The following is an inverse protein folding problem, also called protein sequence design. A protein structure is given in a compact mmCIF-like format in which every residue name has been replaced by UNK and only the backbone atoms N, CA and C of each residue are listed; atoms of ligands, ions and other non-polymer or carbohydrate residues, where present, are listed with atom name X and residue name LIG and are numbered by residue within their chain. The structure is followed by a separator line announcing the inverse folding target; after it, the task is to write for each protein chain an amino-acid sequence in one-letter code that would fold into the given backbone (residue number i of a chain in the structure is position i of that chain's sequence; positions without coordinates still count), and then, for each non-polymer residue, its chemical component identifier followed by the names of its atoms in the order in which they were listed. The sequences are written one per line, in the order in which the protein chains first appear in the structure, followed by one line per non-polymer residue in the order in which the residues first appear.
data_IF_137922372840
#
_entry.id   IF_137922372840
#
_cell.length_a   1.000
_cell.length_b   1.000
_cell.length_c   1.000
_cell.angle_alpha   90.00
_cell.angle_beta   90.00
_cell.angle_gamma   90.00
#
_symmetry.space_group_name_H-M   'P 1'
#
loop_
_entity.id
_entity.type
_entity.pdbx_description
1 polymer ?
#
# COMPACT_ATOMS: atom_id res chain seq x y z
N UNK A 1 -12.35 24.36 -22.73
CA UNK A 1 -11.27 23.47 -23.23
C UNK A 1 -10.67 23.73 -22.56
N UNK A 2 -10.25 22.60 -21.25
CA UNK A 2 -9.39 21.81 -20.62
C UNK A 2 -8.87 21.02 -20.61
N UNK A 3 -8.16 20.87 -21.63
CA UNK A 3 -6.91 19.86 -21.98
C UNK A 3 -6.51 19.27 -20.70
N UNK A 4 -7.54 18.33 -19.81
CA UNK A 4 -6.90 17.88 -18.78
C UNK A 4 -5.88 16.34 -19.02
N UNK A 5 -4.60 16.98 -19.35
CA UNK A 5 -3.62 15.80 -20.26
C UNK A 5 -3.45 14.87 -19.10
N UNK A 6 -3.80 13.54 -19.49
CA UNK A 6 -3.43 12.62 -18.93
C UNK A 6 -2.05 12.56 -18.29
N UNK A 7 -1.87 13.08 -16.64
CA UNK A 7 -0.26 12.92 -16.23
C UNK A 7 -0.59 11.98 -15.99
N UNK A 8 0.09 11.04 -16.24
CA UNK A 8 0.79 10.12 -15.93
C UNK A 8 0.79 9.91 -14.09
N UNK A 9 -0.32 9.31 -13.68
CA UNK A 9 0.01 9.02 -12.02
C UNK A 9 0.49 7.85 -11.70
N UNK A 10 1.88 8.42 -10.86
CA UNK A 10 3.01 7.19 -9.76
C UNK A 10 1.86 6.47 -9.16
N UNK A 11 2.09 5.56 -9.59
CA UNK A 11 1.47 4.33 -8.08
C UNK A 11 1.73 4.92 -6.51
N UNK A 12 0.93 4.73 -5.75
CA UNK A 12 0.81 5.23 -4.73
C UNK A 12 1.10 4.19 -3.54
N UNK A 13 1.90 4.10 -2.51
CA UNK A 13 2.22 3.34 -1.76
C UNK A 13 1.41 3.86 -0.59
N UNK A 14 0.46 2.67 -0.76
CA UNK A 14 -0.64 3.06 0.64
C UNK A 14 -0.72 1.15 1.37
N UNK A 15 -0.73 1.68 2.50
CA UNK A 15 -1.41 0.40 3.92
C UNK A 15 -2.44 0.01 3.85
N UNK A 16 -2.88 -1.40 4.04
CA UNK A 16 -3.70 -1.75 3.99
C UNK A 16 -5.55 -1.37 4.62
N UNK A 17 -4.60 -0.69 5.68
CA UNK A 17 -5.73 -0.14 6.74
C UNK A 17 -6.48 1.25 5.74
N UNK A 18 -5.76 2.23 5.21
CA UNK A 18 -6.31 3.16 4.07
C UNK A 18 -6.94 2.77 3.41
N UNK A 19 -6.58 1.75 2.17
CA UNK A 19 -7.05 1.16 1.30
C UNK A 19 -8.43 0.49 1.70
N UNK A 20 -8.18 -0.54 2.47
CA UNK A 20 -9.95 -1.37 3.08
C UNK A 20 -10.84 -0.44 3.09
N UNK A 21 -10.56 0.92 3.60
CA UNK A 21 -11.68 1.94 3.75
C UNK A 21 -11.52 3.01 2.54
N UNK A 22 -11.54 2.75 1.22
CA UNK A 22 -11.40 3.62 0.46
C UNK A 22 -11.96 2.49 -0.65
N UNK A 23 -13.72 2.81 -0.80
CA UNK A 23 -14.31 2.15 -1.33
C UNK A 23 -14.77 2.80 -2.94
N UNK A 24 -14.68 4.35 -2.97
CA UNK A 24 -15.13 5.19 -4.23
C UNK A 24 -13.96 4.71 -5.30
N UNK A 25 -14.24 4.04 -6.28
CA UNK A 25 -13.71 3.70 -7.33
C UNK A 25 -14.82 5.00 -9.09
N UNK A 26 -14.61 5.68 -9.39
CA UNK A 26 -14.89 6.49 -10.31
C UNK A 26 -14.18 6.79 -11.51
N UNK A 27 -14.64 6.63 -12.72
CA UNK A 27 -14.21 7.09 -14.00
C UNK A 27 -13.30 8.28 -14.43
N UNK A 28 -12.76 8.96 -14.62
CA UNK A 28 -12.64 10.23 -14.83
C UNK A 28 -12.28 10.59 -16.47
N UNK A 29 -13.36 10.90 -16.92
CA UNK A 29 -14.20 11.63 -17.68
C UNK A 29 -15.23 10.71 -18.82
N UNK A 30 -15.25 11.14 -20.11
CA UNK A 30 -16.09 10.83 -20.73
C UNK A 30 -15.70 9.11 -21.50
N UNK A 31 -15.02 9.45 -22.16
CA UNK A 31 -14.23 8.55 -22.64
C UNK A 31 -14.19 7.31 -22.66
N UNK A 32 -14.39 6.00 -23.59
CA UNK A 32 -14.33 4.89 -23.30
C UNK A 32 -12.86 4.35 -22.35
N UNK A 33 -12.40 4.80 -22.62
CA UNK A 33 -10.46 4.79 -22.29
C UNK A 33 -10.46 5.36 -20.86
N UNK A 34 -10.94 6.23 -20.68
CA UNK A 34 -10.66 7.20 -19.49
C UNK A 34 -10.80 6.43 -18.50
N UNK A 35 -9.57 6.18 -17.17
CA UNK A 35 -8.75 5.80 -16.31
C UNK A 35 -9.89 5.47 -15.44
N UNK A 36 -10.51 4.46 -14.32
CA UNK A 36 -10.53 4.28 -13.17
C UNK A 36 -9.76 5.12 -12.02
N UNK A 37 -10.50 5.64 -10.98
CA UNK A 37 -8.95 5.97 -9.81
C UNK A 37 -9.96 6.20 -8.95
N UNK A 38 -9.35 4.89 -7.64
CA UNK A 38 -10.28 5.32 -6.70
C UNK A 38 -9.66 6.07 -5.94
N UNK A 39 -11.14 7.18 -5.36
CA UNK A 39 -10.45 8.28 -4.45
C UNK A 39 -9.99 7.53 -2.73
N UNK A 40 -8.81 8.45 -2.28
CA UNK A 40 -8.46 7.66 -0.92
C UNK A 40 -9.23 8.40 0.51
N UNK A 41 -9.47 7.56 1.04
CA UNK A 41 -9.74 8.50 2.65
C UNK A 41 -8.92 9.65 3.02
N UNK A 42 -7.76 9.46 2.45
CA UNK A 42 -6.86 10.66 2.69
C UNK A 42 -6.80 11.59 1.28
N UNK A 43 -7.92 11.69 0.50
CA UNK A 43 -8.15 12.76 -0.36
C UNK A 43 -7.30 12.74 -1.65
N UNK A 44 -6.48 11.39 -1.82
CA UNK A 44 -6.01 11.59 -2.85
C UNK A 44 -6.56 10.43 -3.87
N UNK A 45 -6.02 10.58 -5.58
CA UNK A 45 -6.29 9.51 -6.34
C UNK A 45 -5.36 8.68 -6.32
N UNK A 46 -6.10 7.05 -6.69
CA UNK A 46 -4.59 6.16 -6.80
C UNK A 46 -5.65 5.47 -8.17
N UNK A 47 -4.50 5.84 -9.16
CA UNK A 47 -4.95 4.54 -10.20
C UNK A 47 -4.65 3.23 -10.04
N UNK A 48 -3.14 3.15 -8.80
CA UNK A 48 -2.36 2.14 -8.94
C UNK A 48 -1.94 2.19 -7.58
N UNK A 49 -1.63 1.26 -6.93
CA UNK A 49 -1.26 0.94 -5.79
C UNK A 49 -0.21 0.21 -5.60
N UNK A 50 1.24 0.68 -4.76
CA UNK A 50 2.41 -0.61 -4.82
C UNK A 50 2.03 -0.61 -3.01
N UNK A 51 2.40 -2.36 -2.67
CA UNK A 51 1.81 -2.48 -1.37
C UNK A 51 2.91 -3.59 -1.16
N UNK A 52 3.77 -3.53 0.02
CA UNK A 52 4.61 -4.48 0.43
C UNK A 52 4.60 -5.23 1.77
N UNK A 53 4.35 -6.53 1.80
CA UNK A 53 3.61 -7.37 2.98
C UNK A 53 4.19 -8.28 3.25
N UNK A 54 3.47 -9.38 3.99
CA UNK A 54 3.85 -10.73 4.24
C UNK A 54 2.70 -11.49 3.78
N UNK A 55 2.72 -12.01 2.59
CA UNK A 55 1.67 -13.35 2.06
C UNK A 55 1.71 -14.35 2.81
N UNK A 56 0.36 -14.42 3.47
CA UNK A 56 0.11 -14.79 4.51
C UNK A 56 -0.51 -16.53 3.83
N UNK A 57 -0.93 -16.64 2.66
CA UNK A 57 -2.53 -17.28 2.26
C UNK A 57 -2.36 -16.98 0.81
N UNK A 58 -2.60 -18.51 0.04
CA UNK A 58 -2.71 -17.95 -1.75
C UNK A 58 -4.01 -19.26 -1.68
N UNK A 59 -5.31 -19.05 -2.30
CA UNK A 59 -6.05 -20.02 -2.34
C UNK A 59 -6.67 -19.84 -3.83
N UNK A 60 -7.30 -21.06 -4.59
CA UNK A 60 -7.74 -21.09 -5.99
C UNK A 60 -9.26 -20.91 -5.03
N UNK A 61 -10.55 -19.95 -5.62
CA UNK A 61 -11.41 -19.44 -5.33
C UNK A 61 -12.56 -20.22 -6.36
N UNK A 62 -12.03 -20.15 -7.27
CA UNK A 62 -12.98 -20.92 -8.45
C UNK A 62 -11.77 -21.84 -9.37
N UNK A 63 -13.31 -23.10 -10.07
CA UNK A 63 -12.69 -23.74 -11.09
C UNK A 63 -11.63 -22.88 -12.18
N UNK A 64 -12.10 -21.58 -12.29
CA UNK A 64 -11.35 -20.62 -13.41
C UNK A 64 -10.03 -20.43 -13.21
N UNK A 65 -9.39 -21.03 -11.59
CA UNK A 65 -8.02 -20.58 -11.69
C UNK A 65 -8.10 -19.38 -10.90
N UNK A 66 -8.93 -18.58 -10.12
CA UNK A 66 -8.99 -17.35 -9.83
C UNK A 66 -7.71 -17.79 -8.25
N UNK A 67 -7.09 -17.30 -8.46
CA UNK A 67 -6.33 -17.02 -6.84
C UNK A 67 -6.50 -15.37 -6.28
N UNK A 68 -6.63 -15.74 -5.05
CA UNK A 68 -6.85 -14.94 -3.95
C UNK A 68 -5.74 -14.73 -3.01
N UNK A 69 -5.05 -13.74 -2.87
CA UNK A 69 -3.71 -13.54 -2.01
C UNK A 69 -4.00 -12.85 -0.96
N UNK A 70 -4.15 -13.11 0.24
CA UNK A 70 -4.10 -12.22 1.45
C UNK A 70 -3.12 -11.96 1.91
N UNK A 71 -2.55 -10.51 2.28
CA UNK A 71 -0.66 -9.73 2.16
C UNK A 71 -1.44 -8.88 3.70
N UNK A 72 -0.58 -9.21 4.54
CA UNK A 72 -0.64 -8.24 5.42
C UNK A 72 0.69 -7.47 5.88
N UNK A 73 0.10 -6.29 5.60
CA UNK A 73 1.20 -5.24 5.49
C UNK A 73 2.01 -4.41 6.56
N UNK A 74 1.58 -4.94 7.61
CA UNK A 74 2.18 -4.71 8.91
C UNK A 74 1.32 -4.09 10.21
N UNK A 75 0.15 -3.30 9.34
CA UNK A 75 -1.10 -2.49 10.52
C UNK A 75 -3.02 -3.48 9.83
N UNK A 76 -2.72 -3.84 8.77
CA UNK A 76 -3.77 -4.19 8.95
C UNK A 76 -3.34 -6.00 7.45
N UNK A 77 -4.43 -6.56 7.05
CA UNK A 77 -4.64 -7.08 6.14
C UNK A 77 -5.48 -7.04 4.76
N UNK A 78 -5.08 -7.10 3.59
CA UNK A 78 -5.67 -6.87 2.48
C UNK A 78 -5.95 -8.12 1.11
N UNK A 79 -6.69 -8.50 0.25
CA UNK A 79 -7.14 -9.30 -0.32
C UNK A 79 -6.54 -8.91 -1.70
N UNK A 80 -6.03 -9.39 -2.77
CA UNK A 80 -5.60 -9.52 -3.98
C UNK A 80 -6.48 -10.63 -4.73
N UNK A 81 -6.83 -10.54 -6.14
CA UNK A 81 -7.64 -11.25 -6.78
C UNK A 81 -6.94 -11.45 -8.28
N UNK A 82 -5.87 -12.42 -8.33
CA UNK A 82 -5.43 -12.56 -10.38
C UNK A 82 -6.33 -14.06 -10.33
N UNK A 83 -7.00 -13.28 -11.99
CA UNK A 83 -7.60 -14.06 -12.27
C UNK A 83 -6.81 -14.58 -13.89
N UNK A 84 -7.65 -14.97 -14.88
CA UNK A 84 -6.92 -15.74 -16.06
C UNK A 84 -6.13 -14.50 -17.07
N UNK A 85 -6.76 -13.04 -16.59
CA UNK A 85 -6.35 -11.85 -17.28
C UNK A 85 -4.75 -11.11 -16.21
N UNK A 86 -4.61 -11.80 -15.19
CA UNK A 86 -3.76 -11.29 -14.30
C UNK A 86 -2.09 -12.82 -14.74
N UNK A 87 -2.15 -13.24 -16.39
CA UNK A 87 -1.18 -14.54 -15.84
C UNK A 87 -0.05 -14.22 -15.15
N UNK A 88 0.69 -12.91 -15.45
CA UNK A 88 2.00 -12.63 -14.83
C UNK A 88 1.93 -12.98 -13.03
N UNK A 89 0.98 -12.18 -12.50
CA UNK A 89 0.69 -11.87 -11.73
C UNK A 89 0.26 -13.60 -10.85
N UNK A 90 -0.41 -13.90 -11.68
CA UNK A 90 -1.43 -15.73 -11.67
C UNK A 90 0.09 -16.45 -11.22
N UNK A 91 0.73 -16.78 -12.05
CA UNK A 91 1.90 -17.57 -11.96
C UNK A 91 2.27 -17.14 -11.31
N UNK A 92 3.46 -16.25 -10.65
CA UNK A 92 3.83 -15.70 -9.47
C UNK A 92 3.33 -16.04 -8.29
N UNK A 93 2.41 -15.76 -7.79
CA UNK A 93 1.21 -16.25 -6.77
C UNK A 93 1.39 -17.87 -6.53
N UNK A 94 1.51 -18.60 -7.99
CA UNK A 94 1.45 -20.06 -7.83
C UNK A 94 2.57 -20.97 -7.15
N UNK A 95 3.87 -20.39 -7.75
CA UNK A 95 5.03 -20.35 -7.60
C UNK A 95 5.43 -20.23 -6.26
N UNK A 96 4.70 -19.20 -5.11
CA UNK A 96 5.03 -18.63 -4.45
C UNK A 96 4.57 -19.42 -3.18
N UNK A 97 5.12 -19.83 -2.28
CA UNK A 97 4.89 -20.77 -0.81
C UNK A 97 4.82 -19.54 0.13
N UNK A 98 3.21 -19.57 1.23
CA UNK A 98 3.03 -18.66 2.32
C UNK A 98 3.57 -19.72 3.09
N UNK A 99 4.27 -18.22 4.35
CA UNK A 99 4.44 -17.25 4.59
C UNK A 99 5.87 -16.63 3.47
N UNK A 100 5.76 -15.90 2.78
CA UNK A 100 6.57 -14.86 2.20
C UNK A 100 6.29 -13.08 2.11
N UNK A 101 7.32 -12.69 2.09
CA UNK A 101 7.44 -11.47 2.00
C UNK A 101 7.44 -11.07 0.77
N UNK A 102 6.43 -10.27 0.06
CA UNK A 102 5.95 -10.34 -1.74
C UNK A 102 5.62 -8.26 -1.59
N UNK A 103 6.48 -7.97 -2.66
CA UNK A 103 5.66 -7.03 -3.77
C UNK A 103 4.95 -6.68 -4.46
N UNK A 104 3.81 -6.14 -4.10
CA UNK A 104 2.25 -5.98 -5.26
C UNK A 104 2.07 -4.91 -6.01
N UNK A 105 2.16 -4.44 -7.43
CA UNK A 105 1.58 -3.30 -7.92
C UNK A 105 0.00 -3.95 -8.62
N UNK A 106 -0.38 -2.60 -8.02
CA UNK A 106 -1.85 -3.18 -9.05
C UNK A 106 -3.01 -2.40 -9.16
N UNK A 107 -4.01 -2.54 -9.93
CA UNK A 107 -4.97 -1.37 -9.72
C UNK A 107 -6.17 -2.00 -8.78
N UNK A 108 -6.32 -0.81 -7.46
CA UNK A 108 -7.31 -1.23 -6.47
C UNK A 108 -8.90 -1.02 -7.43
N UNK A 109 -9.62 -2.36 -6.44
CA UNK A 109 -10.76 -2.43 -6.74
C UNK A 109 -11.74 -2.34 -5.67
N UNK A 110 -12.68 -2.11 -5.29
CA UNK A 110 -14.09 -2.26 -4.64
C UNK A 110 -15.13 -2.63 -5.05
N UNK A 111 -16.08 -3.36 -4.66
CA UNK A 111 -17.42 -4.13 -4.87
C UNK A 111 -18.15 -4.48 -4.07
N UNK A 112 -19.12 -4.40 -3.98
CA UNK A 112 -20.73 -4.85 -2.71
C UNK A 112 -20.79 -5.68 -2.67
N UNK A 113 -20.44 -6.03 -1.50
CA UNK A 113 -20.86 -7.31 -0.84
C UNK A 113 -22.56 -8.15 -0.99
N UNK A 114 -22.59 -8.81 -0.57
CA UNK A 114 -24.76 -9.58 -0.25
C UNK A 114 -24.68 -8.65 0.66
N UNK A 115 -24.05 -8.63 1.50
CA UNK A 115 -24.51 -8.10 2.93
C UNK A 115 -24.66 -6.28 2.99
N UNK A 116 -24.59 -5.82 1.73
CA UNK A 116 -24.55 -4.05 1.77
C UNK A 116 -22.95 -3.73 1.99
N UNK A 117 -22.04 -4.40 2.67
CA UNK A 117 -20.84 -4.09 2.86
C UNK A 117 -19.90 -3.92 1.45
N UNK A 118 -19.03 -2.90 1.61
CA UNK A 118 -18.16 -2.80 0.65
C UNK A 118 -16.73 -3.57 0.84
N UNK A 119 -16.41 -4.40 0.03
CA UNK A 119 -14.78 -5.69 -0.18
C UNK A 119 -14.38 -4.74 -1.54
N UNK A 120 -12.97 -3.94 -0.60
CA UNK A 120 -11.87 -3.43 -1.26
C UNK A 120 -10.39 -4.94 -1.64
N UNK A 121 -9.94 -4.49 -2.38
CA UNK A 121 -8.87 -5.36 -3.10
C UNK A 121 -7.55 -4.88 -3.81
N UNK A 122 -6.92 -5.66 -4.29
CA UNK A 122 -5.89 -5.53 -5.22
C UNK A 122 -6.17 -6.48 -6.57
N UNK A 123 -6.30 -5.37 -7.55
CA UNK A 123 -6.32 -6.85 -9.10
C UNK A 123 -4.77 -6.37 -9.14
N UNK A 124 -3.65 -7.37 -8.74
CA UNK A 124 -2.26 -7.35 -9.73
C UNK A 124 -2.24 -7.53 -10.35
N UNK A 125 -1.39 -6.45 -11.36
CA UNK A 125 -0.45 -6.57 -12.45
C UNK A 125 0.47 -7.36 -12.20
N UNK A 126 1.50 -6.67 -11.14
CA UNK A 126 2.67 -7.66 -10.75
C UNK A 126 3.06 -8.19 -9.13
N UNK A 127 3.56 -9.60 -9.11
CA UNK A 127 4.10 -9.92 -7.66
C UNK A 127 5.43 -10.89 -7.83
N UNK A 128 6.03 -9.64 -6.52
CA UNK A 128 7.49 -10.48 -6.70
C UNK A 128 7.59 -10.69 -5.07
N UNK A 129 8.51 -11.62 -4.81
CA UNK A 129 9.15 -12.16 -3.61
C UNK A 129 10.14 -10.97 -3.38
N UNK A 130 10.25 -10.57 -2.32
CA UNK A 130 11.10 -9.39 -1.91
C UNK A 130 11.63 -9.73 -0.34
N UNK A 131 12.70 -9.50 0.41
CA UNK A 131 13.52 -9.86 1.14
C UNK A 131 12.50 -8.82 2.08
N UNK A 132 13.19 -9.29 3.71
CA UNK A 132 12.84 -8.67 4.95
C UNK A 132 12.97 -7.26 4.92
N UNK A 133 14.71 -6.92 4.42
CA UNK A 133 15.07 -5.70 4.75
C UNK A 133 14.19 -4.60 3.57
N UNK A 134 13.89 -4.98 2.60
CA UNK A 134 12.91 -4.47 1.66
C UNK A 134 11.87 -3.92 1.76
N UNK A 135 11.15 -5.40 2.60
CA UNK A 135 9.52 -5.18 3.46
C UNK A 135 10.09 -4.19 4.62
N UNK A 136 11.13 -4.43 5.31
CA UNK A 136 11.11 -2.69 6.44
C UNK A 136 10.86 -1.42 5.95
N UNK A 137 11.98 -1.35 4.29
CA UNK A 137 12.24 0.19 4.02
C UNK A 137 11.10 0.42 3.32
N UNK A 138 10.47 -0.26 2.63
CA UNK A 138 8.92 -0.17 2.28
C UNK A 138 7.70 0.60 3.59
N UNK A 139 8.38 -0.61 4.48
CA UNK A 139 7.02 0.35 5.67
C UNK A 139 7.62 1.72 6.08
N UNK A 140 8.73 1.62 6.11
CA UNK A 140 9.00 3.39 6.91
C UNK A 140 8.40 4.45 5.40
N UNK A 141 8.96 4.20 4.12
CA UNK A 141 8.18 4.60 2.99
C UNK A 141 7.00 4.87 3.43
N UNK A 142 6.10 3.79 3.04
CA UNK A 142 5.19 3.88 3.27
C UNK A 142 4.15 4.80 4.29
N UNK A 143 4.92 4.69 5.61
CA UNK A 143 4.24 5.50 6.45
C UNK A 143 4.38 7.15 6.87
N UNK A 144 5.80 7.55 6.03
CA UNK A 144 5.71 8.40 5.67
C UNK A 144 4.91 8.97 4.81
N UNK A 145 4.72 8.63 3.52
CA UNK A 145 3.64 8.75 2.69
C UNK A 145 2.13 9.02 2.73
N UNK A 146 1.93 8.15 3.89
CA UNK A 146 0.97 8.40 4.09
C UNK A 146 0.04 9.23 5.11
N UNK A 147 1.31 9.12 6.29
CA UNK A 147 1.50 10.39 7.00
C UNK A 147 1.64 11.85 6.72
N UNK A 148 2.32 11.68 5.38
CA UNK A 148 1.99 13.42 4.64
C UNK A 148 0.42 13.19 3.71
N UNK A 149 -0.12 12.54 3.50
CA UNK A 149 -0.99 12.26 2.74
C UNK A 149 -2.60 12.86 4.08
N UNK A 150 -2.64 12.18 4.69
CA UNK A 150 -3.12 12.54 6.31
C UNK A 150 -3.24 13.79 6.63
N UNK A 151 -1.86 14.30 6.61
CA UNK A 151 -1.52 15.78 7.36
C UNK A 151 -1.97 17.11 5.84
N UNK A 152 -1.70 16.55 4.68
CA UNK A 152 -1.82 17.24 3.50
C UNK A 152 -3.96 17.26 3.11
N UNK A 153 -4.16 16.71 3.78
CA UNK A 153 -5.89 16.79 3.66
C UNK A 153 -6.42 17.66 3.70
N UNK A 154 -6.73 18.42 2.59
CA UNK A 154 -8.03 19.51 2.88
C UNK A 154 -9.13 19.03 2.09
N UNK A 155 -10.56 18.81 2.79
CA UNK A 155 -11.53 18.61 1.74
C UNK A 155 -12.17 20.04 1.49
N UNK A 156 -11.65 21.00 0.81
CA UNK A 156 -11.40 22.20 0.50
C UNK A 156 -10.33 22.50 -0.97
N UNK A 157 -9.03 21.82 -0.93
CA UNK A 157 -8.20 22.01 -1.75
C UNK A 157 -8.16 20.44 -3.04
N UNK A 158 -9.47 20.67 -3.42
CA UNK A 158 -9.22 19.99 -4.96
C UNK A 158 -10.29 18.34 -4.54
N UNK A 159 -10.66 18.20 -6.31
CA UNK A 159 -11.78 17.17 -6.35
C UNK A 159 -11.79 16.00 -5.65
N UNK A 160 -10.42 15.01 -5.04
CA UNK A 160 -9.72 14.05 -4.02
C UNK A 160 -10.38 14.40 -2.76
N UNK A 161 -10.39 15.33 -2.21
CA UNK A 161 -10.78 16.23 -1.25
C UNK A 161 -12.27 16.26 -0.96
N UNK A 162 -12.80 16.39 -1.90
CA UNK A 162 -14.78 16.96 -1.57
C UNK A 162 -15.21 15.66 -1.82
N UNK A 163 -14.61 15.00 -2.29
CA UNK A 163 -15.21 13.06 -2.84
C UNK A 163 -14.87 12.66 -1.90
N UNK A 164 -13.54 12.42 -1.01
CA UNK A 164 -13.87 11.94 0.36
C UNK A 164 -14.37 12.26 1.51
N UNK A 165 -14.62 13.57 1.70
CA UNK A 165 -15.17 14.17 3.49
C UNK A 165 -16.65 13.61 2.24
N UNK A 166 -17.14 13.77 1.39
CA UNK A 166 -18.51 13.16 0.55
C UNK A 166 -19.22 12.21 0.91
N UNK A 167 -17.90 11.14 0.52
CA UNK A 167 -18.39 9.98 0.98
C UNK A 167 -17.80 9.34 2.07
N UNK A 168 -17.24 9.17 2.65
CA UNK A 168 -16.38 8.32 3.80
C UNK A 168 -16.93 9.29 4.76
N UNK A 169 -18.21 8.58 5.56
CA UNK A 169 -18.28 8.95 7.53
C UNK A 169 -17.62 8.77 7.94
N UNK A 170 -17.27 10.07 8.95
CA UNK A 170 -16.60 10.22 10.31
C UNK A 170 -14.94 9.99 9.54
N UNK A 171 -14.67 10.86 8.69
CA UNK A 171 -13.18 10.84 7.84
C UNK A 171 -11.85 11.06 8.78
N UNK A 172 -12.51 11.60 10.08
CA UNK A 172 -11.50 12.09 11.04
C UNK A 172 -10.77 10.82 11.71
N UNK A 173 -12.20 10.07 12.44
CA UNK A 173 -11.76 8.64 12.56
C UNK A 173 -11.01 7.76 12.21
N UNK A 174 -11.55 7.58 10.90
CA UNK A 174 -10.43 6.64 9.92
C UNK A 174 -9.03 7.47 9.56
N UNK A 175 -8.89 9.04 9.70
CA UNK A 175 -7.97 9.08 9.66
C UNK A 175 -7.30 8.52 10.75
N UNK A 176 -7.22 8.74 12.53
CA UNK A 176 -7.27 8.11 13.34
C UNK A 176 -6.81 6.44 13.55
N UNK A 177 -7.58 6.13 12.54
CA UNK A 177 -7.08 4.68 12.82
C UNK A 177 -6.32 4.55 11.63
N UNK A 178 -6.21 4.84 10.52
CA UNK A 178 -4.56 5.13 9.60
C UNK A 178 -3.76 4.69 10.48
N UNK A 179 -3.48 6.35 10.98
CA UNK A 179 -2.42 6.59 11.79
C UNK A 179 -2.00 5.38 13.18
N UNK A 180 -2.99 5.17 13.66
CA UNK A 180 -2.59 4.20 14.62
C UNK A 180 -2.18 2.99 14.23
N UNK A 181 -2.55 2.51 12.60
CA UNK A 181 -2.20 1.77 11.88
C UNK A 181 -0.74 1.60 11.26
N UNK A 182 -0.36 2.62 10.66
CA UNK A 182 0.97 3.46 10.74
C UNK A 182 2.04 3.07 11.50
N UNK A 183 1.38 3.68 12.71
CA UNK A 183 2.43 3.78 14.03
C UNK A 183 2.84 1.87 14.22
N UNK A 184 1.48 0.96 14.73
CA UNK A 184 1.80 -0.32 14.85
C UNK A 184 2.79 -0.79 13.49
N UNK A 185 2.56 -0.74 12.31
CA UNK A 185 3.85 -0.79 11.48
C UNK A 185 5.25 -0.99 11.39
N UNK A 186 5.10 0.38 11.90
CA UNK A 186 6.44 1.16 12.14
C UNK A 186 7.21 0.60 13.53
N UNK A 187 6.22 0.14 14.00
CA UNK A 187 6.75 -0.19 15.67
C UNK A 187 7.43 -1.74 15.30
N UNK A 188 6.75 -2.69 14.63
CA UNK A 188 6.81 -3.82 13.61
C UNK A 188 8.22 -4.07 13.45
N UNK A 189 8.77 -2.93 12.67
CA UNK A 189 10.15 -2.88 12.30
C UNK A 189 10.86 -3.06 13.05
N UNK A 190 11.01 -2.06 14.33
CA UNK A 190 12.11 -1.75 15.21
C UNK A 190 11.62 -2.51 16.20
N UNK A 191 10.41 -3.44 16.80
CA UNK A 191 10.29 -4.49 17.84
C UNK A 191 11.29 -5.81 17.47
N UNK A 192 11.22 -5.88 16.05
CA UNK A 192 11.88 -7.16 15.34
C UNK A 192 13.26 -7.29 15.70
N UNK A 193 14.08 -6.23 15.50
CA UNK A 193 15.65 -5.86 15.60
C UNK A 193 16.08 -6.12 17.00
N UNK A 194 15.13 -5.94 18.11
CA UNK A 194 15.65 -6.11 19.72
C UNK A 194 15.50 -7.74 19.71
N UNK A 195 14.45 -8.71 19.23
CA UNK A 195 15.11 -10.09 19.69
C UNK A 195 16.03 -11.07 19.46
N UNK A 196 16.83 -10.17 18.33
CA UNK A 196 18.12 -10.87 18.47
C UNK A 196 19.55 -10.42 19.05
N UNK A 197 19.35 -9.60 19.81
CA UNK A 197 20.12 -8.86 20.54
C UNK A 197 19.79 -8.82 22.31
N UNK A 198 18.11 -8.75 22.54
CA UNK A 198 18.17 -8.40 24.06
C UNK A 198 17.62 -9.57 24.49
N UNK A 199 18.43 -10.50 25.13
CA UNK A 199 18.19 -10.86 26.63
C UNK A 199 18.33 -9.74 27.89
N UNK A 200 17.54 -9.00 27.70
CA UNK A 200 17.00 -8.09 29.34
C UNK A 200 15.74 -7.40 29.17
N UNK A 201 14.85 -7.95 30.10
CA UNK A 201 13.35 -7.84 30.42
C UNK A 201 13.94 -6.25 31.57
N UNK A 202 13.06 -5.47 30.96
CA UNK A 202 12.82 -4.08 31.80
C UNK A 202 13.39 -3.03 31.02
N UNK A 203 13.39 -2.84 29.69
CA UNK A 203 13.68 -1.22 28.72
C UNK A 203 12.69 -1.14 27.35
N UNK A 204 11.98 -2.11 27.61
CA UNK A 204 11.27 -2.33 26.22
C UNK A 204 9.45 -1.27 26.19
N UNK A 205 9.23 -1.22 27.90
CA UNK A 205 8.35 -0.08 28.38
C UNK A 205 8.58 1.11 28.45
N UNK A 206 9.46 1.00 28.53
CA UNK A 206 9.96 3.00 28.16
C UNK A 206 10.01 3.26 27.00
N UNK A 207 10.43 2.66 26.26
CA UNK A 207 10.70 3.71 24.72
C UNK A 207 9.30 3.32 23.94
N UNK A 208 8.36 2.10 24.49
CA UNK A 208 7.09 2.27 23.61
C UNK A 208 5.89 3.13 23.74
N UNK A 209 6.10 3.90 25.22
CA UNK A 209 5.79 4.85 25.53
C UNK A 209 6.63 6.38 25.05
N UNK A 210 7.19 6.36 24.62
CA UNK A 210 8.34 7.29 23.76
C UNK A 210 7.43 7.17 22.24
N UNK A 211 7.40 6.16 21.53
CA UNK A 211 7.03 6.34 20.41
C UNK A 211 5.74 6.78 20.33
N UNK A 212 5.05 6.02 21.21
CA UNK A 212 3.60 6.68 20.76
C UNK A 212 3.33 7.89 21.08
N UNK A 213 3.98 9.01 21.94
CA UNK A 213 4.13 9.83 22.19
C UNK A 213 4.82 10.61 21.49
N UNK A 214 5.81 10.59 20.82
CA UNK A 214 6.25 11.21 19.50
C UNK A 214 5.28 11.89 18.48
N UNK A 215 5.46 13.31 18.17
CA UNK A 215 5.18 13.27 16.82
C UNK A 215 5.41 13.17 16.07
N UNK A 216 4.64 13.98 14.87
CA UNK A 216 5.13 13.76 13.32
C UNK A 216 6.64 13.74 13.23
N UNK A 217 6.58 15.42 13.35
CA UNK A 217 8.60 15.29 13.42
C UNK A 217 9.55 14.79 14.02
N UNK A 218 9.29 13.90 14.98
CA UNK A 218 9.66 13.42 16.24
C UNK A 218 9.80 11.62 15.37
N UNK A 219 8.94 11.14 15.18
CA UNK A 219 8.81 10.15 14.69
C UNK A 219 9.88 9.78 13.43
N UNK A 220 9.54 11.31 12.63
CA UNK A 220 10.80 11.28 11.12
C UNK A 220 11.98 11.73 11.67
N UNK A 221 12.04 12.24 12.68
CA UNK A 221 13.81 12.33 13.23
C UNK A 221 14.27 10.80 14.00
N UNK A 222 13.41 10.40 14.95
CA UNK A 222 13.80 9.04 15.02
C UNK A 222 14.01 7.85 14.40
N UNK A 223 13.30 7.65 12.55
CA UNK A 223 13.53 7.01 11.77
C UNK A 223 14.90 7.52 11.05
N UNK A 224 15.15 8.65 10.91
CA UNK A 224 16.25 9.13 10.31
C UNK A 224 17.64 9.46 10.82
N UNK A 225 17.68 8.76 12.61
CA UNK A 225 18.61 8.66 13.36
C UNK A 225 19.22 7.37 13.58
N UNK A 226 17.91 6.40 13.81
CA UNK A 226 18.53 4.94 13.70
C UNK A 226 19.15 4.15 12.31
N UNK A 227 19.02 4.78 11.65
CA UNK A 227 19.22 4.73 10.00
C UNK A 227 20.57 5.44 10.18
N UNK A 228 21.82 5.66 9.03
CA UNK A 228 22.38 6.26 8.53
C UNK A 228 22.11 6.63 7.79
N UNK A 229 21.41 7.22 7.40
CA UNK A 229 20.00 7.78 6.14
C UNK A 229 20.90 9.01 5.34
N UNK A 230 21.44 8.63 4.03
CA UNK A 230 21.44 9.07 3.00
C UNK A 230 20.58 9.18 2.14
N UNK A 231 19.14 10.21 2.34
CA UNK A 231 18.82 9.71 0.99
C UNK A 231 19.05 9.80 -0.14
N UNK A 232 19.99 8.55 -0.44
CA UNK A 232 20.10 7.67 -1.50
C UNK A 232 19.25 7.95 -2.80
N UNK A 233 18.99 8.70 -3.26
CA UNK A 233 17.96 8.60 -4.55
C UNK A 233 18.65 7.69 -5.46
N UNK A 234 17.87 6.46 -5.23
CA UNK A 234 17.37 5.49 -6.70
C UNK A 234 16.15 4.42 -6.44
N UNK A 235 14.99 5.05 -5.67
CA UNK A 235 13.97 4.38 -5.47
C UNK A 235 13.49 4.36 -7.26
N UNK A 236 14.02 4.81 -8.44
CA UNK A 236 14.28 4.22 -10.05
C UNK A 236 13.94 2.75 -9.31
N UNK A 237 15.44 2.28 -8.91
CA UNK A 237 15.30 0.72 -9.37
C UNK A 237 14.77 -0.12 -8.71
N UNK A 238 14.08 0.23 -7.45
CA UNK A 238 12.57 -0.65 -6.96
C UNK A 238 11.69 -0.61 -7.74
N UNK A 239 10.80 0.65 -8.09
CA UNK A 239 10.30 0.97 -9.40
C UNK A 239 10.16 0.07 -10.24
N UNK A 240 11.88 0.32 -10.93
CA UNK A 240 12.28 -0.15 -12.09
C UNK A 240 12.48 -1.93 -11.91
N UNK A 241 13.06 -2.39 -10.56
CA UNK A 241 12.72 -4.11 -10.86
C UNK A 241 11.70 -4.09 -10.82
N UNK A 242 10.85 -3.63 -10.00
CA UNK A 242 8.96 -3.69 -10.20
C UNK A 242 8.30 -3.49 -12.01
N UNK A 243 9.47 -2.65 -12.49
CA UNK A 243 8.80 -2.86 -14.13
C UNK A 243 10.02 -3.11 -14.90
N UNK A 244 11.11 -3.99 -14.33
CA UNK A 244 12.03 -4.50 -14.84
C UNK A 244 11.77 -5.48 -16.01
N UNK A 245 10.65 -5.91 -16.28
CA UNK A 245 10.25 -7.40 -16.60
C UNK A 245 9.77 -6.61 -18.11
N UNK A 246 9.72 -5.50 -18.62
CA UNK A 246 9.33 -4.72 -19.63
C UNK A 246 9.85 -3.81 -20.19
N UNK A 247 10.50 -3.46 -21.27
CA UNK A 247 10.58 -1.99 -21.80
C UNK A 247 9.29 -1.44 -22.16
N UNK A 248 9.47 -0.11 -22.34
CA UNK A 248 8.94 1.49 -21.91
C UNK A 248 7.83 0.95 -23.47
N UNK A 249 7.88 0.03 -24.21
CA UNK A 249 6.74 -0.37 -25.27
C UNK A 249 5.66 -1.28 -24.67
N UNK A 250 5.63 -2.05 -23.59
CA UNK A 250 4.96 -3.19 -22.64
C UNK A 250 4.99 -4.39 -23.48
N UNK A 251 6.20 -4.93 -23.84
CA UNK A 251 6.81 -5.88 -24.06
C UNK A 251 7.63 -6.37 -23.56
N UNK A 252 8.01 -7.90 -23.06
CA UNK A 252 8.81 -8.36 -22.22
C UNK A 252 10.44 -8.45 -22.82
N UNK A 253 10.96 -8.45 -21.81
CA UNK A 253 12.65 -8.13 -22.71
C UNK A 253 13.30 -9.54 -22.33
N UNK A 254 13.41 -9.95 -23.56
CA UNK A 254 14.25 -11.39 -23.64
C UNK A 254 15.13 -10.94 -22.88
N UNK A 255 15.75 -12.33 -22.41
CA UNK A 255 16.90 -12.93 -21.54
C UNK A 255 18.36 -12.29 -22.17
#
# INVERSE_FOLDING_TARGET
MTNNQQQRQVSKRVFASELNESFLVEKRGDGDYDPRLQTLVSGKYAGRVVVVGTLTDVQEINDDGYLQAKVHTGDDSLYAYAGQYQEEAQSALQDLDAPAYVAMVGKPSAYELDNGGMNVSIKPETVQEVSKAEREQWVLEAANASLDRLEAFDPHDGEAGEEAMATYEDIEQLHEQIRNGVEQAVESVFGEAETEEASVEDSADEEQDEIAEMDINELRMYVSKETEYKASGDYHELEQKARGTFNDSGQAAEA
#
